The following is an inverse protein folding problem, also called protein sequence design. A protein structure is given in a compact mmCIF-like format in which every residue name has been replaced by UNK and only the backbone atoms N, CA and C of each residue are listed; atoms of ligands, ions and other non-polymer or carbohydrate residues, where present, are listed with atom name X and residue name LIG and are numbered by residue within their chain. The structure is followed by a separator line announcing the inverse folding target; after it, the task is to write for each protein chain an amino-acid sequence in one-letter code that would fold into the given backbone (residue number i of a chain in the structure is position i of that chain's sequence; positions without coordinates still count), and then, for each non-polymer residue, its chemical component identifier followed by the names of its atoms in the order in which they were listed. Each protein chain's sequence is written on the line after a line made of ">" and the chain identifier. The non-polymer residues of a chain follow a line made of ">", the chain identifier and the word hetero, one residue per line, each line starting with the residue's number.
data_IF_382104197593
#
_entry.id   IF_382104197593
#
_cell.length_a   1.000
_cell.length_b   1.000
_cell.length_c   1.000
_cell.angle_alpha   90.00
_cell.angle_beta   90.00
_cell.angle_gamma   90.00
#
_symmetry.space_group_name_H-M   'P 1'
#
loop_
_entity.id
_entity.type
_entity.pdbx_description
1 polymer ?
#
# COMPACT_ATOMS: atom_id res chain seq x y z
N UNK A 1 22.17 -11.68 16.44
CA UNK A 1 21.24 -10.72 17.05
C UNK A 1 19.48 -11.10 17.40
N UNK A 2 18.79 -11.50 18.18
CA UNK A 2 17.80 -11.94 18.41
C UNK A 2 16.59 -10.71 17.72
N UNK A 3 15.95 -11.48 17.04
CA UNK A 3 14.91 -10.15 16.93
C UNK A 3 13.58 -10.75 17.74
N UNK A 4 13.91 -10.60 18.75
CA UNK A 4 12.90 -10.64 20.65
C UNK A 4 12.70 -9.27 21.41
N UNK A 5 12.81 -7.99 20.51
CA UNK A 5 12.30 -7.00 20.98
C UNK A 5 11.42 -6.34 20.25
N UNK A 6 11.31 -6.33 18.45
CA UNK A 6 10.25 -5.32 17.77
C UNK A 6 9.03 -6.55 17.97
N UNK A 7 7.71 -5.64 18.10
CA UNK A 7 6.37 -5.35 18.47
C UNK A 7 5.39 -5.42 17.59
N UNK A 8 4.37 -5.53 17.03
CA UNK A 8 3.62 -4.79 16.26
C UNK A 8 2.28 -5.23 16.59
N UNK A 9 0.81 -4.82 16.26
CA UNK A 9 -0.43 -4.83 15.29
C UNK A 9 -0.84 -4.13 14.62
N UNK A 10 -1.95 -5.16 14.64
CA UNK A 10 -2.84 -4.76 13.33
C UNK A 10 -4.17 -4.43 13.94
N UNK A 11 -4.82 -3.26 13.88
CA UNK A 11 -6.55 -3.21 14.69
C UNK A 11 -7.40 -2.43 13.11
N UNK A 12 -8.48 -2.61 13.80
CA UNK A 12 -9.47 -1.85 12.08
C UNK A 12 -10.15 -0.93 14.01
N UNK A 13 -9.84 0.53 13.75
CA UNK A 13 -10.04 1.26 14.92
C UNK A 13 -11.42 2.25 13.65
N UNK A 14 -11.73 2.81 14.87
CA UNK A 14 -13.16 3.82 14.52
C UNK A 14 -12.57 5.09 15.22
N UNK A 15 -12.20 5.84 15.00
CA UNK A 15 -11.78 7.32 14.86
C UNK A 15 -12.27 8.29 14.36
N UNK A 16 -12.94 9.23 14.91
CA UNK A 16 -13.62 10.12 14.13
C UNK A 16 -12.99 11.74 14.18
N UNK A 17 -12.44 11.84 13.22
CA UNK A 17 -13.12 11.59 11.30
C UNK A 17 -11.91 10.74 11.23
N UNK A 18 -12.86 9.84 10.24
CA UNK A 18 -11.78 8.95 9.17
C UNK A 18 -11.74 9.83 8.33
N UNK A 19 -10.84 9.06 6.87
CA UNK A 19 -10.29 10.07 6.14
C UNK A 19 -11.95 10.59 4.72
N UNK A 20 -12.90 9.37 4.83
CA UNK A 20 -13.64 10.10 4.29
C UNK A 20 -15.03 9.91 5.30
N UNK A 21 -16.24 10.92 5.46
CA UNK A 21 -16.81 10.79 6.70
C UNK A 21 -18.00 9.54 6.73
N UNK A 22 -18.21 8.71 5.56
CA UNK A 22 -18.84 7.98 5.67
C UNK A 22 -18.40 6.44 6.08
N UNK A 23 -16.44 6.19 6.16
CA UNK A 23 -16.52 5.05 6.51
C UNK A 23 -16.12 5.28 8.06
N UNK A 24 -16.52 4.12 8.22
CA UNK A 24 -16.84 3.84 9.58
C UNK A 24 -15.35 3.72 10.83
N UNK A 25 -14.59 2.89 9.94
CA UNK A 25 -13.25 2.32 10.34
C UNK A 25 -12.41 2.59 9.51
N UNK A 26 -10.92 2.15 9.97
CA UNK A 26 -9.75 2.08 9.28
C UNK A 26 -9.06 1.09 9.89
N UNK A 27 -7.52 0.86 8.93
CA UNK A 27 -6.67 0.11 9.53
C UNK A 27 -5.79 0.99 10.32
N UNK A 28 -5.42 0.51 12.12
CA UNK A 28 -4.28 0.92 12.42
C UNK A 28 -3.12 -0.07 12.57
N UNK A 29 -2.22 0.34 12.21
CA UNK A 29 -0.89 -0.49 12.27
C UNK A 29 0.01 0.38 13.74
N UNK A 30 0.33 -0.13 14.62
CA UNK A 30 1.70 0.41 15.16
C UNK A 30 2.58 -0.73 15.30
N UNK A 31 4.31 -0.11 15.00
CA UNK A 31 5.28 -0.84 14.97
C UNK A 31 5.94 -0.26 15.81
N UNK A 32 7.11 -0.95 17.11
CA UNK A 32 7.42 -1.00 18.19
C UNK A 32 8.58 -1.71 17.60
N UNK A 33 10.08 -1.04 17.44
CA UNK A 33 11.29 -1.51 17.21
C UNK A 33 12.52 -1.07 18.25
N UNK A 34 13.73 -2.18 18.51
CA UNK A 34 14.95 -1.29 18.82
C UNK A 34 15.73 -0.64 17.80
N UNK A 35 15.15 -0.77 16.58
CA UNK A 35 16.26 0.22 16.22
C UNK A 35 14.99 0.50 14.70
N UNK A 36 15.31 1.53 13.77
CA UNK A 36 13.66 2.43 12.74
C UNK A 36 14.37 0.94 11.56
N UNK A 37 14.55 -0.21 11.97
CA UNK A 37 14.29 -0.96 10.44
C UNK A 37 13.19 -1.32 9.94
N UNK A 38 12.79 -0.68 8.91
CA UNK A 38 11.45 -0.51 8.63
C UNK A 38 10.56 -1.74 8.48
N UNK A 39 9.22 -1.68 8.73
CA UNK A 39 8.28 -2.71 8.67
C UNK A 39 7.57 -3.19 7.86
N UNK A 40 6.91 -4.03 7.12
CA UNK A 40 6.15 -4.83 6.15
C UNK A 40 4.54 -4.69 6.85
N UNK A 41 3.18 -4.36 6.25
CA UNK A 41 2.38 -4.79 6.36
C UNK A 41 1.79 -5.26 5.03
N UNK A 42 1.13 -6.75 5.05
CA UNK A 42 1.09 -7.41 3.90
C UNK A 42 -0.40 -8.10 4.03
N UNK A 43 -1.15 -8.05 3.20
CA UNK A 43 -2.28 -8.59 2.93
C UNK A 43 -1.98 -10.43 3.49
N UNK A 44 -3.06 -11.38 4.16
CA UNK A 44 -2.92 -12.39 4.40
C UNK A 44 -2.52 -13.59 3.19
N UNK A 45 -2.90 -13.29 1.99
CA UNK A 45 -2.75 -13.58 0.99
C UNK A 45 -2.98 -12.22 -0.10
N UNK A 46 -0.98 -12.59 -1.37
CA UNK A 46 -1.44 -11.92 -2.14
C UNK A 46 -2.52 -11.53 -2.97
N UNK A 47 -2.86 -10.26 -3.53
CA UNK A 47 -4.27 -10.11 -4.32
C UNK A 47 -3.40 -9.93 -5.93
N UNK A 48 -3.76 -10.26 -6.37
CA UNK A 48 -3.71 -10.15 -8.12
C UNK A 48 -4.27 -9.01 -8.63
N UNK A 49 -3.96 -7.89 -9.15
CA UNK A 49 -4.26 -6.49 -9.77
C UNK A 49 -4.83 -6.95 -11.34
N UNK A 50 -6.01 -6.60 -11.85
CA UNK A 50 -6.27 -7.27 -12.99
C UNK A 50 -6.08 -5.94 -13.68
N UNK A 51 -6.08 -5.60 -14.97
CA UNK A 51 -5.73 -5.12 -16.52
C UNK A 51 -4.16 -4.96 -15.96
N UNK A 52 -4.22 -3.70 -17.02
CA UNK A 52 -2.72 -2.56 -16.94
C UNK A 52 -2.47 -1.80 -15.94
N UNK A 53 -2.54 -1.82 -14.95
CA UNK A 53 -2.36 -0.80 -13.88
C UNK A 53 -1.42 0.87 -13.90
N UNK A 54 -2.24 1.76 -13.90
CA UNK A 54 -1.54 2.98 -14.31
C UNK A 54 -1.08 3.74 -12.82
N UNK A 55 -1.59 3.42 -11.64
CA UNK A 55 -1.42 3.87 -10.40
C UNK A 55 -2.34 2.84 -9.47
N UNK A 56 -1.05 2.50 -8.28
CA UNK A 56 -2.28 2.35 -6.83
C UNK A 56 -2.22 3.73 -6.12
N UNK A 57 -3.55 3.69 -5.77
CA UNK A 57 -3.90 4.69 -4.62
C UNK A 57 -4.52 4.12 -3.10
N UNK A 58 -4.67 4.74 -2.41
CA UNK A 58 -4.89 4.98 -0.95
C UNK A 58 -4.43 6.31 0.29
N UNK A 59 -5.68 6.29 1.40
CA UNK A 59 -5.47 7.15 2.24
C UNK A 59 -4.22 6.60 2.70
N UNK A 60 -3.93 7.81 3.35
CA UNK A 60 -2.72 7.52 4.78
C UNK A 60 -3.35 9.01 5.55
N UNK A 61 -2.87 8.84 6.95
CA UNK A 61 -2.90 9.70 8.00
C UNK A 61 -1.87 10.17 8.57
N UNK A 62 -1.36 11.21 8.30
CA UNK A 62 0.12 11.82 8.47
C UNK A 62 0.26 12.33 9.98
N UNK A 63 1.33 12.06 10.61
CA UNK A 63 1.23 12.04 12.00
C UNK A 63 2.56 13.56 12.31
N UNK A 64 2.91 14.26 11.16
CA UNK A 64 3.70 15.20 11.00
C UNK A 64 5.22 14.78 11.33
N UNK A 65 5.45 13.36 10.79
CA UNK A 65 6.81 12.80 10.57
C UNK A 65 7.27 12.19 9.58
N UNK A 66 8.32 12.22 9.16
CA UNK A 66 9.22 11.99 8.00
C UNK A 66 9.20 10.83 8.02
N UNK A 67 7.93 9.77 8.41
CA UNK A 67 7.88 8.66 8.34
C UNK A 67 7.68 8.03 6.57
N UNK A 68 8.48 7.03 6.01
CA UNK A 68 8.43 6.80 4.62
C UNK A 68 7.51 5.47 4.45
N UNK A 69 6.14 5.73 3.54
CA UNK A 69 5.79 4.66 2.99
C UNK A 69 6.00 4.23 1.59
N UNK A 70 6.37 2.95 1.53
CA UNK A 70 6.59 2.66 0.16
C UNK A 70 5.42 1.45 -0.53
N UNK A 71 5.19 1.21 -1.13
CA UNK A 71 4.27 -0.07 -1.70
C UNK A 71 5.29 -1.01 -2.40
N UNK A 72 4.54 -2.19 -2.04
CA UNK A 72 5.68 -3.18 -2.48
C UNK A 72 4.70 -4.28 -3.69
N UNK A 73 5.13 -4.62 -4.79
CA UNK A 73 4.23 -5.36 -6.20
C UNK A 73 5.31 -6.48 -6.21
N UNK A 74 4.62 -7.65 -7.12
CA UNK A 74 5.65 -8.58 -7.74
C UNK A 74 4.83 -8.49 -8.77
N UNK A 75 6.21 -8.30 -9.80
CA UNK A 75 5.58 -7.77 -11.66
C UNK A 75 5.75 -9.34 -11.92
N UNK A 76 5.20 -9.03 -13.33
CA UNK A 76 4.79 -10.50 -13.72
C UNK A 76 6.11 -11.49 -14.08
N UNK A 77 7.13 -10.76 -13.75
CA UNK A 77 7.96 -12.32 -13.47
C UNK A 77 8.49 -12.39 -12.47
N UNK A 78 7.74 -12.37 -11.36
CA UNK A 78 8.06 -12.56 -10.04
C UNK A 78 8.90 -11.87 -9.33
N UNK A 79 9.49 -10.80 -9.96
CA UNK A 79 10.05 -9.99 -9.16
C UNK A 79 9.21 -9.00 -8.42
N UNK A 80 10.02 -8.93 -6.94
CA UNK A 80 9.93 -7.93 -5.99
C UNK A 80 10.17 -6.51 -6.11
N UNK A 81 9.00 -5.16 -6.52
CA UNK A 81 9.47 -4.11 -6.87
C UNK A 81 9.22 -3.54 -5.02
N UNK A 82 9.96 -2.33 -4.94
CA UNK A 82 9.58 -1.12 -4.16
C UNK A 82 9.28 0.12 -4.67
N UNK A 83 8.06 0.46 -4.69
CA UNK A 83 7.67 1.69 -5.57
C UNK A 83 7.50 2.78 -4.24
N UNK A 84 8.62 3.86 -4.31
CA UNK A 84 8.63 4.59 -3.28
C UNK A 84 7.17 5.53 -3.19
N UNK A 85 6.57 6.02 -2.37
CA UNK A 85 5.32 6.27 -1.96
C UNK A 85 5.33 7.73 -1.91
N UNK A 86 4.46 7.54 -0.37
CA UNK A 86 4.80 9.29 0.09
C UNK A 86 5.21 9.14 1.66
N UNK A 87 5.86 10.45 2.57
CA UNK A 87 6.44 11.18 3.42
C UNK A 87 4.83 11.08 4.08
N UNK A 88 4.77 10.35 5.33
CA UNK A 88 4.33 11.53 6.72
C UNK A 88 4.39 12.93 7.37
N UNK A 89 5.12 13.20 6.76
CA UNK A 89 5.35 14.49 6.96
C UNK A 89 4.26 15.47 6.88
N UNK A 90 3.18 15.24 7.47
CA UNK A 90 2.31 16.51 7.29
C UNK A 90 0.95 15.99 8.23
N UNK A 91 -0.22 16.46 8.69
CA UNK A 91 -0.90 16.20 9.61
C UNK A 91 -2.30 15.74 9.17
N UNK A 92 -3.17 14.78 9.66
CA UNK A 92 -4.64 14.80 8.93
C UNK A 92 -4.32 13.26 7.55
N UNK A 93 -5.72 13.40 6.86
CA UNK A 93 -5.87 12.27 6.24
C UNK A 93 -5.53 12.87 5.18
N UNK A 94 -4.90 12.39 3.78
CA UNK A 94 -4.56 12.77 2.55
C UNK A 94 -4.42 11.22 1.43
N UNK A 95 -5.05 11.48 0.49
CA UNK A 95 -5.38 10.84 -0.31
C UNK A 95 -3.64 10.73 -1.31
N UNK A 96 -3.47 9.17 -1.77
CA UNK A 96 -2.20 9.43 -2.55
C UNK A 96 -2.66 8.89 -4.16
N UNK A 97 -1.92 8.86 -4.68
CA UNK A 97 -1.78 8.20 -5.79
C UNK A 97 -0.10 7.95 -6.59
N UNK A 98 0.10 6.77 -6.38
CA UNK A 98 1.25 6.17 -6.44
C UNK A 98 1.39 5.41 -8.04
N UNK A 99 1.89 5.94 -9.08
CA UNK A 99 2.34 5.73 -10.50
C UNK A 99 3.03 4.34 -10.22
N UNK A 100 2.83 3.11 -11.43
CA UNK A 100 3.26 2.28 -11.26
C UNK A 100 4.55 2.48 -12.48
N UNK A 101 5.76 2.26 -12.17
CA UNK A 101 6.82 3.24 -12.45
C UNK A 101 7.08 2.22 -14.35
N UNK A 102 7.37 2.48 -15.53
CA UNK A 102 7.42 1.61 -16.87
C UNK A 102 8.54 0.49 -16.26
N UNK A 103 9.22 0.56 -15.43
CA UNK A 103 10.37 -0.93 -14.75
C UNK A 103 9.37 -1.70 -14.40
N UNK A 104 8.22 -1.40 -13.53
CA UNK A 104 8.09 -2.59 -13.35
C UNK A 104 6.75 -3.46 -14.15
N UNK A 105 7.40 -4.41 -14.99
CA UNK A 105 6.71 -5.12 -16.48
C UNK A 105 5.52 -5.62 -16.02
N UNK A 106 4.57 -5.08 -16.46
CA UNK A 106 3.33 -5.71 -16.70
C UNK A 106 2.48 -6.06 -17.63
N UNK A 107 1.57 -7.42 -17.58
CA UNK A 107 0.98 -7.52 -19.29
C UNK A 107 0.12 -7.46 -18.94
N UNK A 108 -0.99 -6.67 -19.67
CA UNK A 108 -2.47 -6.66 -20.01
C UNK A 108 -3.22 -8.34 -20.04
N UNK A 109 -3.66 -8.76 -19.19
CA UNK A 109 -4.19 -9.74 -19.01
C UNK A 109 -5.73 -10.24 -20.18
N UNK A 110 -4.84 -10.31 -21.74
CA UNK A 110 -5.38 -11.03 -22.36
C UNK A 110 -5.01 -12.59 -23.15
N UNK A 111 -3.83 -13.01 -22.48
CA UNK A 111 -3.19 -14.41 -23.21
C UNK A 111 -3.08 -14.92 -22.26
N UNK A 112 -3.29 -15.74 -21.82
CA UNK A 112 -2.60 -17.39 -21.22
C UNK A 112 -2.19 -17.51 -20.06
N UNK A 113 -2.84 -17.07 -18.93
CA UNK A 113 -2.84 -17.93 -17.72
C UNK A 113 -1.48 -17.59 -16.69
N UNK A 114 -1.02 -16.23 -16.99
CA UNK A 114 0.13 -16.02 -16.46
C UNK A 114 -0.09 -14.70 -15.70
N UNK A 115 0.46 -14.79 -14.58
CA UNK A 115 0.54 -13.50 -13.46
C UNK A 115 0.12 -12.03 -13.59
N UNK A 116 -0.78 -11.06 -13.34
CA UNK A 116 -0.03 -9.96 -13.66
C UNK A 116 0.26 -9.44 -12.46
N UNK A 117 0.14 -7.80 -12.24
CA UNK A 117 0.86 -7.22 -11.22
C UNK A 117 -0.05 -7.54 -9.71
N UNK A 118 0.76 -8.04 -8.87
CA UNK A 118 0.23 -8.11 -7.59
C UNK A 118 0.72 -7.10 -6.49
N UNK A 119 -0.27 -7.38 -5.55
CA UNK A 119 0.10 -6.21 -4.87
C UNK A 119 0.30 -7.14 -3.28
N UNK A 120 1.99 -6.69 -2.70
CA UNK A 120 1.93 -7.15 -1.40
C UNK A 120 2.05 -6.32 -0.18
N UNK A 121 1.65 -5.61 -0.75
CA UNK A 121 1.72 -4.79 0.76
C UNK A 121 2.33 -3.79 0.74
N UNK A 122 2.53 -2.89 2.18
CA UNK A 122 3.07 -1.87 2.22
C UNK A 122 4.39 -1.63 3.15
N UNK A 123 5.40 -1.05 2.42
CA UNK A 123 6.98 -0.82 3.34
C UNK A 123 6.70 0.33 4.38
N UNK A 124 6.94 0.29 5.53
CA UNK A 124 7.05 1.67 6.32
C UNK A 124 8.29 1.58 7.24
N UNK A 125 9.12 2.50 6.78
CA UNK A 125 10.51 2.76 7.15
C UNK A 125 10.30 4.16 8.32
N UNK A 126 10.06 4.26 9.48
CA UNK A 126 10.30 4.98 10.66
C UNK A 126 11.37 6.03 10.26
N UNK A 127 11.04 7.32 10.41
CA UNK A 127 12.19 8.63 10.64
C UNK A 127 13.42 7.99 11.82
N UNK A 128 14.25 8.34 10.84
CA UNK A 128 15.93 8.13 11.65
C UNK A 128 16.48 9.21 12.95
N UNK A 129 16.53 8.29 14.34
CA UNK A 129 16.62 9.15 15.56
C UNK A 129 15.62 8.77 16.03
N UNK A 130 15.01 7.75 15.79
CA UNK A 130 13.98 7.12 17.01
C UNK A 130 14.22 6.17 17.37
N UNK A 131 14.66 5.53 18.85
CA UNK A 131 15.38 4.57 19.77
C UNK A 131 14.50 4.50 20.75
N UNK A 132 13.39 3.57 21.07
CA UNK A 132 13.18 2.88 20.20
C UNK A 132 12.03 3.26 19.26
N UNK A 133 12.14 2.83 18.08
CA UNK A 133 10.93 3.36 16.90
C UNK A 133 9.89 2.85 17.01
N UNK A 134 8.80 3.74 17.03
CA UNK A 134 7.45 3.94 17.38
C UNK A 134 6.53 4.96 16.52
N UNK A 135 6.68 3.76 15.52
CA UNK A 135 5.75 3.94 14.42
C UNK A 135 4.19 3.51 13.77
N UNK A 136 3.44 5.03 13.85
CA UNK A 136 2.29 4.70 13.75
C UNK A 136 1.23 5.29 12.14
N UNK A 137 0.94 3.85 11.57
CA UNK A 137 0.45 4.23 9.76
C UNK A 137 -0.96 3.64 9.99
N UNK A 138 -1.71 4.61 9.55
CA UNK A 138 -3.49 4.74 9.40
C UNK A 138 -3.31 4.73 8.22
N UNK A 139 -4.14 3.71 7.47
CA UNK A 139 -4.66 3.81 6.23
C UNK A 139 -6.12 3.49 5.50
N UNK A 140 -6.60 3.69 4.50
CA UNK A 140 -8.20 3.31 4.73
C UNK A 140 -8.22 3.49 2.82
N UNK A 141 -8.96 2.59 1.93
CA UNK A 141 -9.62 2.61 0.79
C UNK A 141 -8.09 2.35 -0.55
N UNK A 142 -7.47 1.15 -0.24
CA UNK A 142 -6.40 0.56 -1.18
C UNK A 142 -7.32 0.77 -2.35
N UNK A 143 -6.95 1.47 -3.31
CA UNK A 143 -7.62 1.56 -4.93
C UNK A 143 -6.19 0.84 -5.73
N UNK A 144 -6.77 0.42 -7.08
CA UNK A 144 -5.95 0.57 -8.09
C UNK A 144 -6.36 1.00 -9.20
N UNK A 145 -5.84 2.14 -10.12
CA UNK A 145 -6.35 2.70 -11.43
C UNK A 145 -5.77 1.86 -12.67
N UNK A 146 -6.75 1.62 -13.50
CA UNK A 146 -6.58 1.01 -14.72
C UNK A 146 -6.52 1.74 -16.16
N UNK A 147 -5.63 1.69 -16.84
CA UNK A 147 -5.28 2.01 -18.20
C UNK A 147 -6.86 2.50 -18.46
N UNK A 148 -7.31 3.37 -19.59
CA UNK A 148 -8.47 3.82 -20.00
C UNK A 148 -8.63 2.35 -21.50
N UNK A 149 -7.53 2.31 -22.33
CA UNK A 149 -7.23 1.22 -23.18
C UNK A 149 -7.67 0.40 -22.82
N UNK A 150 -7.25 -0.53 -21.31
CA UNK A 150 -7.28 -1.91 -21.30
C UNK A 150 -8.61 -1.98 -20.51
N UNK A 151 -9.55 -0.83 -19.93
CA UNK A 151 -10.79 -0.90 -19.32
C UNK A 151 -11.62 -2.47 -20.86
N UNK A 152 -11.86 -3.20 -20.37
CA UNK A 152 -12.79 -4.28 -21.32
C UNK A 152 -14.03 -3.48 -21.46
N UNK A 153 -14.70 -3.61 -22.67
CA UNK A 153 -15.94 -2.91 -22.83
C UNK A 153 -17.04 -3.39 -21.68
N UNK A 154 -18.02 -2.84 -21.11
CA UNK A 154 -19.13 -3.25 -20.78
C UNK A 154 -20.03 -4.37 -21.11
N UNK A 155 -19.95 -5.67 -20.55
CA UNK A 155 -20.35 -6.70 -21.10
C UNK A 155 -21.77 -6.60 -21.30
N UNK A 156 -22.59 -5.28 -21.97
CA UNK A 156 -24.30 -4.90 -21.72
C UNK A 156 -24.89 -4.69 -23.27
N UNK A 157 -23.84 -4.65 -24.06
CA UNK A 157 -23.94 -4.01 -25.84
C UNK A 157 -23.95 -5.70 -26.51
N UNK A 158 -24.41 -6.73 -26.17
CA UNK A 158 -24.38 -8.09 -26.57
C UNK A 158 -25.41 -8.70 -26.53
N UNK A 159 -26.91 -8.23 -26.32
CA UNK A 159 -28.27 -8.70 -26.18
C UNK A 159 -29.16 -8.10 -27.20
#
# INVERSE_FOLDING_TARGET
>A
RTLSEASGYVRIEDLDPGPIVEAPAYLHIRFRGPEPTGFRIQPKQPFALEGYIESLDFWAYGTGRPDQVDLEVLDQNDRLHRIRGTSLEFTGWRHFQVRIPPAVQQRAVHILGRNGLQFRGFFVQPAAGQTPADCRFHLDQIGARVWDYYQAPAMTDML
#
